data_IF_217218154156
#
_entry.id   IF_217218154156
#
_cell.length_a   1.000
_cell.length_b   1.000
_cell.length_c   1.000
_cell.angle_alpha   90.00
_cell.angle_beta   90.00
_cell.angle_gamma   90.00
#
_symmetry.space_group_name_H-M   'P 1'
#
loop_
_entity.id
_entity.type
_entity.pdbx_description
1 polymer ?
#
# COMPACT_ATOMS: atom_id res chain seq x y z
N UNK A 1 -51.89 -20.03 -20.55
CA UNK A 1 -51.16 -18.50 -20.12
C UNK A 1 -50.18 -18.91 -18.47
N UNK A 2 -49.01 -18.82 -18.54
CA UNK A 2 -48.20 -19.06 -17.72
C UNK A 2 -47.34 -17.54 -17.47
N UNK A 3 -46.91 -17.51 -16.37
CA UNK A 3 -46.71 -16.60 -15.98
C UNK A 3 -44.93 -16.66 -15.78
N UNK A 4 -44.02 -15.19 -16.32
CA UNK A 4 -42.50 -15.35 -16.63
C UNK A 4 -42.35 -15.40 -15.43
N UNK A 5 -41.24 -15.77 -14.90
CA UNK A 5 -39.94 -16.55 -13.41
C UNK A 5 -39.27 -15.02 -13.06
N UNK A 6 -39.15 -14.55 -11.86
CA UNK A 6 -38.67 -13.59 -11.76
C UNK A 6 -37.04 -13.28 -11.31
N UNK A 7 -36.38 -13.37 -12.62
CA UNK A 7 -34.72 -12.87 -12.47
C UNK A 7 -34.96 -12.08 -13.51
N UNK A 8 -35.68 -10.31 -13.78
CA UNK A 8 -35.36 -9.74 -14.54
C UNK A 8 -33.79 -9.31 -13.93
N UNK A 9 -32.68 -8.90 -14.48
CA UNK A 9 -31.86 -8.29 -13.84
C UNK A 9 -31.53 -7.65 -15.66
N UNK A 10 -32.16 -5.82 -15.69
CA UNK A 10 -31.87 -4.76 -16.30
C UNK A 10 -30.40 -4.76 -16.57
N UNK A 11 -29.41 -5.15 -17.18
CA UNK A 11 -27.94 -4.03 -17.11
C UNK A 11 -28.13 -3.20 -18.30
N UNK A 12 -27.70 -2.09 -18.05
CA UNK A 12 -27.63 -0.40 -18.49
C UNK A 12 -26.19 -0.97 -19.40
N UNK A 13 -26.59 -0.58 -20.47
CA UNK A 13 -25.30 -0.65 -21.19
C UNK A 13 -24.27 0.23 -21.34
N UNK A 14 -22.88 -0.39 -20.95
CA UNK A 14 -21.35 0.32 -20.85
C UNK A 14 -20.58 -1.06 -22.06
N UNK A 15 -20.59 0.19 -23.37
CA UNK A 15 -19.66 -0.81 -24.79
C UNK A 15 -18.78 -1.84 -24.03
N UNK A 16 -18.65 -2.36 -24.58
CA UNK A 16 -17.38 -3.85 -24.69
C UNK A 16 -16.52 -3.54 -25.79
N UNK A 17 -15.48 -2.79 -25.95
CA UNK A 17 -14.52 -3.10 -26.95
C UNK A 17 -14.03 -4.79 -26.16
N UNK A 18 -14.33 -5.57 -26.89
CA UNK A 18 -14.40 -7.40 -27.25
C UNK A 18 -12.78 -7.18 -28.32
N UNK A 19 -12.07 -8.10 -27.96
CA UNK A 19 -11.87 -9.21 -28.47
C UNK A 19 -11.15 -10.30 -27.39
N UNK A 20 -12.66 -11.25 -26.43
CA UNK A 20 -11.64 -12.76 -26.27
C UNK A 20 -12.20 -13.47 -27.63
N UNK A 21 -11.47 -14.12 -28.46
CA UNK A 21 -11.78 -15.04 -29.35
C UNK A 21 -10.85 -16.21 -28.92
N UNK A 22 -11.75 -17.28 -28.06
CA UNK A 22 -11.45 -18.36 -27.79
C UNK A 22 -11.83 -19.38 -29.30
N UNK A 23 -10.88 -20.09 -29.73
CA UNK A 23 -11.38 -20.97 -30.59
C UNK A 23 -10.27 -21.76 -31.03
N UNK A 24 -10.81 -23.18 -30.63
CA UNK A 24 -10.22 -24.43 -30.98
C UNK A 24 -9.00 -24.97 -30.10
N UNK A 25 -9.17 -25.93 -29.78
CA UNK A 25 -8.60 -27.31 -29.87
C UNK A 25 -8.35 -27.60 -31.02
N UNK A 26 -7.58 -27.64 -31.99
CA UNK A 26 -6.42 -28.55 -32.84
C UNK A 26 -5.02 -28.42 -33.25
N UNK A 27 -4.49 -29.18 -32.70
CA UNK A 27 -2.88 -28.84 -32.77
C UNK A 27 -2.76 -29.34 -34.22
N UNK A 28 -2.33 -28.15 -34.98
CA UNK A 28 -1.77 -28.68 -35.99
C UNK A 28 -0.14 -28.41 -35.46
N UNK A 29 0.78 -28.98 -36.63
CA UNK A 29 2.37 -28.49 -36.30
C UNK A 29 3.20 -27.48 -36.21
N UNK A 30 4.35 -27.60 -35.41
CA UNK A 30 4.29 -26.09 -34.20
C UNK A 30 5.22 -25.48 -35.57
N UNK A 31 4.66 -24.25 -35.69
CA UNK A 31 5.44 -22.79 -36.42
C UNK A 31 6.23 -22.51 -36.26
N UNK A 32 7.57 -22.49 -37.09
CA UNK A 32 8.56 -21.76 -36.39
C UNK A 32 8.33 -20.68 -35.35
N UNK A 33 9.62 -20.42 -34.33
CA UNK A 33 9.49 -19.91 -33.44
C UNK A 33 10.17 -18.24 -34.15
N UNK A 34 9.25 -17.56 -34.27
CA UNK A 34 9.37 -16.35 -34.34
C UNK A 34 9.98 -15.40 -33.37
N UNK A 35 11.01 -14.42 -34.10
CA UNK A 35 11.75 -13.69 -33.00
C UNK A 35 11.30 -13.34 -31.96
N UNK A 36 11.17 -13.53 -30.83
CA UNK A 36 10.64 -12.73 -29.38
C UNK A 36 10.38 -11.42 -29.38
N UNK A 37 10.44 -10.67 -29.92
CA UNK A 37 10.21 -9.17 -30.06
C UNK A 37 10.65 -9.00 -28.35
N UNK A 38 11.62 -7.81 -28.19
CA UNK A 38 11.56 -7.39 -27.10
C UNK A 38 10.72 -7.24 -26.17
N UNK A 39 10.45 -7.40 -24.88
CA UNK A 39 9.23 -7.03 -24.04
C UNK A 39 10.07 -5.48 -23.80
N UNK A 40 9.38 -4.01 -24.37
CA UNK A 40 9.63 -2.99 -24.33
C UNK A 40 9.54 -2.99 -22.73
N UNK A 41 10.49 -2.62 -21.58
CA UNK A 41 10.22 -2.67 -20.26
C UNK A 41 9.99 -0.79 -20.54
N UNK A 42 9.17 -0.33 -20.76
CA UNK A 42 8.71 0.61 -20.10
C UNK A 42 9.19 1.13 -19.04
N UNK A 43 9.64 2.48 -19.48
CA UNK A 43 10.95 2.94 -18.35
C UNK A 43 10.88 2.80 -17.22
N UNK A 44 11.42 2.32 -15.66
CA UNK A 44 11.56 1.96 -14.97
C UNK A 44 10.97 3.15 -13.79
N UNK A 45 9.94 3.48 -13.58
CA UNK A 45 9.18 3.96 -12.51
C UNK A 45 9.18 2.64 -11.63
N UNK A 46 9.45 3.51 -10.57
CA UNK A 46 9.29 2.21 -9.12
C UNK A 46 8.01 2.63 -9.28
N UNK A 47 7.54 0.99 -8.79
CA UNK A 47 6.03 1.08 -8.43
C UNK A 47 5.26 1.41 -7.48
N UNK A 48 5.32 2.56 -7.21
CA UNK A 48 4.72 3.24 -5.95
C UNK A 48 3.34 2.59 -6.06
N UNK A 49 2.90 1.79 -4.98
CA UNK A 49 1.61 1.34 -4.43
C UNK A 49 1.15 2.65 -4.11
N UNK A 50 -0.26 2.82 -3.89
CA UNK A 50 -0.65 3.71 -3.35
C UNK A 50 -2.34 3.21 -3.35
N UNK A 51 -3.02 3.85 -2.06
CA UNK A 51 -4.54 3.83 -1.79
C UNK A 51 -5.28 4.94 -1.41
N UNK A 52 -6.35 4.76 -0.91
CA UNK A 52 -7.49 5.91 -0.68
C UNK A 52 -8.03 4.77 0.81
N UNK A 53 -8.10 5.84 2.11
CA UNK A 53 -8.69 5.23 3.32
C UNK A 53 -9.26 5.77 3.66
N UNK A 54 -10.13 5.74 4.88
CA UNK A 54 -11.22 7.00 5.85
C UNK A 54 -10.67 7.09 7.00
N UNK A 55 -9.82 8.08 7.76
CA UNK A 55 -10.00 8.45 8.66
C UNK A 55 -10.82 8.31 9.53
N UNK A 56 -10.34 7.49 10.67
CA UNK A 56 -10.91 7.14 11.69
C UNK A 56 -11.39 8.85 12.95
N UNK A 57 -9.67 9.51 12.82
CA UNK A 57 -10.11 10.74 13.41
C UNK A 57 -9.00 11.82 12.55
N UNK A 58 -8.86 13.15 13.00
CA UNK A 58 -7.95 13.81 12.25
C UNK A 58 -6.83 13.21 12.42
N UNK A 59 -6.14 13.14 10.96
CA UNK A 59 -4.83 12.42 11.13
C UNK A 59 -3.77 13.72 9.95
N UNK A 60 -2.74 13.69 10.62
CA UNK A 60 -1.61 14.64 9.68
C UNK A 60 -1.22 13.96 8.93
N UNK A 61 -0.66 14.33 7.37
CA UNK A 61 -0.01 14.02 6.45
C UNK A 61 1.95 13.74 7.50
N UNK A 62 2.13 12.45 5.92
CA UNK A 62 3.67 12.03 6.66
C UNK A 62 3.43 11.02 7.86
N UNK A 63 2.79 10.81 8.15
CA UNK A 63 2.53 9.88 9.47
C UNK A 63 2.14 7.88 8.85
N UNK A 64 3.00 6.93 9.46
CA UNK A 64 2.73 5.68 9.17
C UNK A 64 1.15 5.49 9.76
N UNK A 65 0.06 5.18 9.52
CA UNK A 65 -1.62 4.55 9.61
C UNK A 65 -1.19 3.11 9.82
N UNK A 66 -1.90 2.71 10.07
CA UNK A 66 -2.98 1.12 10.53
C UNK A 66 -4.51 1.41 10.60
N UNK A 67 -5.19 0.11 9.65
CA UNK A 67 -6.43 -0.13 9.59
C UNK A 67 -6.73 -0.21 11.02
N UNK A 68 -7.73 0.13 11.30
CA UNK A 68 -8.74 0.08 12.78
C UNK A 68 -10.08 -0.20 12.34
N UNK A 69 -10.76 -1.25 13.33
CA UNK A 69 -12.53 -1.18 12.84
C UNK A 69 -13.46 0.23 12.74
N UNK A 70 -12.96 1.52 13.06
CA UNK A 70 -13.29 2.80 12.84
C UNK A 70 -12.94 3.32 11.44
N UNK A 71 -11.81 2.26 10.90
CA UNK A 71 -10.96 3.35 9.79
C UNK A 71 -9.01 3.42 10.01
N UNK A 72 -8.51 4.21 9.23
CA UNK A 72 -6.96 4.29 9.49
C UNK A 72 -6.55 5.15 10.57
N UNK A 73 -6.28 4.72 11.55
CA UNK A 73 -5.39 5.22 13.13
C UNK A 73 -3.98 5.53 12.70
N UNK A 74 -3.60 6.01 13.46
CA UNK A 74 -1.75 6.43 13.62
C UNK A 74 -1.47 4.61 14.04
N UNK A 75 -0.27 4.24 13.87
CA UNK A 75 0.15 3.41 13.91
C UNK A 75 1.01 3.62 15.47
N UNK A 76 1.45 2.49 15.94
CA UNK A 76 2.11 2.80 17.76
C UNK A 76 3.09 1.53 18.15
N UNK A 77 4.09 1.96 18.04
CA UNK A 77 4.92 0.32 19.06
C UNK A 77 4.54 0.08 20.24
N UNK A 78 4.12 0.83 21.16
CA UNK A 78 3.39 0.73 22.28
C UNK A 78 2.25 -0.43 22.24
N UNK A 79 1.30 -0.35 21.03
CA UNK A 79 0.43 -0.92 20.99
C UNK A 79 0.51 -2.30 20.32
N UNK A 80 0.15 -3.74 21.35
CA UNK A 80 0.15 -5.22 20.36
C UNK A 80 -0.73 -5.23 19.39
N UNK A 81 -2.02 -4.89 19.16
CA UNK A 81 -3.07 -5.03 17.89
C UNK A 81 -2.38 -4.53 16.48
N UNK A 82 -0.88 -3.29 16.70
CA UNK A 82 -0.64 -3.19 15.67
C UNK A 82 0.90 -3.74 15.20
N UNK A 83 1.23 -4.92 15.93
CA UNK A 83 2.34 -5.60 16.13
C UNK A 83 2.32 -6.18 14.75
N UNK A 84 1.34 -6.94 13.53
CA UNK A 84 1.24 -7.55 12.44
C UNK A 84 0.10 -7.12 11.75
N UNK A 85 -0.12 -5.39 12.20
CA UNK A 85 -1.26 -5.24 11.36
C UNK A 85 0.27 -3.97 10.04
N UNK A 86 -0.61 -3.94 8.89
CA UNK A 86 0.04 -3.71 7.83
C UNK A 86 0.26 -2.01 8.16
N UNK A 87 1.55 -1.58 7.89
CA UNK A 87 2.00 -0.28 8.27
C UNK A 87 1.69 0.72 6.09
N UNK A 88 1.12 2.13 6.25
CA UNK A 88 1.27 2.88 5.16
C UNK A 88 1.25 4.53 5.73
N UNK A 89 2.07 4.97 4.73
CA UNK A 89 2.14 6.67 5.13
C UNK A 89 1.47 7.56 4.39
N UNK A 90 0.79 8.44 5.23
CA UNK A 90 -0.14 9.25 5.28
C UNK A 90 0.86 9.91 3.81
N UNK A 91 0.00 10.42 3.18
CA UNK A 91 0.66 11.62 2.00
C UNK A 91 0.40 12.65 2.32
N UNK A 92 -0.81 13.39 3.13
CA UNK A 92 -1.69 14.49 3.37
C UNK A 92 -2.33 14.57 4.82
N UNK A 93 -2.66 15.32 4.91
CA UNK A 93 -3.57 15.94 6.57
C UNK A 93 -5.06 15.44 6.26
N UNK A 94 -5.78 14.85 6.67
CA UNK A 94 -7.05 15.07 6.49
C UNK A 94 -8.30 14.79 8.52
N UNK A 95 -9.33 15.46 7.79
CA UNK A 95 -10.25 15.30 8.72
C UNK A 95 -11.26 13.82 9.54
N UNK A 96 -11.28 13.70 10.41
CA UNK A 96 -12.23 12.30 10.87
C UNK A 96 -13.24 12.29 9.63
N UNK A 97 -13.26 10.84 9.06
CA UNK A 97 -14.26 10.81 8.28
C UNK A 97 -13.73 10.97 7.15
N UNK A 98 -12.74 11.63 6.32
CA UNK A 98 -12.34 12.14 4.79
C UNK A 98 -11.64 11.33 4.92
N UNK A 99 -11.47 10.99 3.71
CA UNK A 99 -10.33 10.57 2.72
C UNK A 99 -8.98 10.86 2.73
N UNK A 100 -8.01 9.90 3.18
CA UNK A 100 -6.67 10.09 3.14
C UNK A 100 -5.70 9.60 1.92
N UNK A 101 -5.06 10.15 1.24
CA UNK A 101 -4.13 9.73 0.75
C UNK A 101 -3.16 8.67 1.08
N UNK A 102 -2.37 7.44 1.17
CA UNK A 102 -1.21 6.64 1.14
C UNK A 102 -0.63 5.94 0.76
N UNK A 103 0.67 5.74 1.23
CA UNK A 103 1.74 4.89 0.03
C UNK A 103 1.84 3.60 1.30
N UNK A 104 1.71 2.92 0.31
CA UNK A 104 1.79 1.43 0.58
C UNK A 104 3.33 0.48 0.47
N UNK A 105 4.06 1.24 -0.77
CA UNK A 105 4.80 0.67 -0.83
C UNK A 105 5.94 1.55 -1.81
N UNK A 106 6.91 1.58 -2.09
CA UNK A 106 7.71 2.25 -3.15
C UNK A 106 8.08 4.07 -2.50
N UNK A 107 8.79 4.81 -3.08
CA UNK A 107 9.31 6.02 -2.97
C UNK A 107 8.42 7.26 -2.98
N UNK A 108 8.89 8.08 -1.47
CA UNK A 108 8.02 9.06 -2.16
C UNK A 108 8.95 10.37 -1.26
N UNK A 109 8.88 11.70 -1.62
CA UNK A 109 9.77 12.54 -0.92
C UNK A 109 8.74 13.59 -0.57
N UNK A 110 9.36 14.32 0.68
CA UNK A 110 8.66 15.27 1.31
C UNK A 110 10.02 16.39 1.71
N UNK A 111 9.54 17.65 1.41
CA UNK A 111 10.98 18.81 1.41
C UNK A 111 11.12 19.17 2.42
N UNK A 112 10.68 19.50 3.69
CA UNK A 112 10.56 19.74 5.08
C UNK A 112 11.52 18.25 6.08
N UNK A 113 12.02 17.15 5.41
CA UNK A 113 12.75 16.20 6.22
C UNK A 113 14.13 16.26 5.79
N UNK A 114 14.40 15.74 6.74
CA UNK A 114 16.62 16.21 6.82
C UNK A 114 16.74 14.60 7.63
N UNK A 115 16.18 13.90 6.87
CA UNK A 115 17.34 12.25 6.98
C UNK A 115 18.74 12.02 6.52
N UNK A 116 19.19 11.61 7.15
CA UNK A 116 20.35 10.67 6.92
C UNK A 116 19.93 9.35 6.41
N UNK A 117 20.92 9.23 5.18
CA UNK A 117 20.44 7.41 4.19
C UNK A 117 20.53 6.91 5.42
N UNK A 118 19.46 5.90 5.43
CA UNK A 118 19.23 4.58 6.16
C UNK A 118 18.28 4.10 6.94
N UNK A 119 17.99 3.36 7.81
CA UNK A 119 16.75 2.58 8.12
C UNK A 119 16.09 3.93 8.71
N UNK A 120 14.57 3.01 8.29
CA UNK A 120 13.55 4.42 9.09
C UNK A 120 12.68 3.22 9.67
N UNK A 121 11.86 3.63 10.62
CA UNK A 121 10.98 2.46 12.00
C UNK A 121 10.04 3.68 12.31
N UNK A 122 9.05 2.49 12.76
CA UNK A 122 7.93 3.03 13.10
C UNK A 122 8.11 3.39 14.75
N UNK A 123 7.69 4.84 14.98
CA UNK A 123 7.82 6.01 16.28
C UNK A 123 6.39 6.10 16.51
N UNK A 124 6.52 6.57 17.84
CA UNK A 124 4.77 6.57 18.68
C UNK A 124 3.93 7.46 17.99
N UNK A 125 2.93 7.57 17.71
CA UNK A 125 1.77 8.35 17.24
C UNK A 125 2.28 8.36 15.43
N UNK A 126 2.41 6.83 15.07
CA UNK A 126 2.74 6.70 13.93
C UNK A 126 4.03 7.85 13.29
N UNK A 127 5.14 8.20 13.60
CA UNK A 127 6.28 8.90 13.86
C UNK A 127 7.35 8.06 12.65
N UNK A 128 8.08 8.78 11.61
CA UNK A 128 8.77 8.11 11.29
C UNK A 128 9.95 8.39 12.01
N UNK A 129 11.01 7.66 12.43
CA UNK A 129 12.11 7.44 13.17
C UNK A 129 13.78 6.98 12.71
N UNK A 130 14.80 7.57 13.19
CA UNK A 130 16.17 6.59 12.72
C UNK A 130 16.43 6.34 13.51
N UNK A 131 15.92 6.37 15.42
CA UNK A 131 16.45 5.20 15.95
C UNK A 131 15.25 4.26 16.64
N UNK A 132 15.82 2.96 16.40
CA UNK A 132 15.05 2.11 16.46
C UNK A 132 14.18 2.17 18.11
N UNK A 133 12.56 1.68 17.99
CA UNK A 133 12.25 1.83 19.49
C UNK A 133 12.74 0.43 20.30
N UNK A 134 12.82 0.94 21.36
CA UNK A 134 13.38 -0.03 22.25
C UNK A 134 12.15 -0.62 23.41
N UNK A 135 12.18 -0.99 24.15
CA UNK A 135 11.53 -1.72 26.00
C UNK A 135 12.02 -0.54 26.55
N UNK A 136 10.98 -0.11 27.43
CA UNK A 136 9.96 -0.58 27.89
C UNK A 136 9.10 0.28 27.20
N UNK A 137 9.44 1.51 26.51
CA UNK A 137 8.63 2.27 26.14
C UNK A 137 7.69 1.66 24.30
N UNK A 138 8.59 0.91 23.96
CA UNK A 138 8.01 0.02 22.48
C UNK A 138 7.62 -1.91 23.46
N UNK A 139 6.75 -2.11 22.60
CA UNK A 139 6.47 -3.62 22.71
C UNK A 139 7.11 -4.27 21.54
N UNK A 140 7.07 -4.01 20.39
CA UNK A 140 7.62 -3.50 19.51
C UNK A 140 8.54 -2.89 18.30
N UNK A 141 9.24 -3.66 17.39
CA UNK A 141 10.32 -2.65 16.63
C UNK A 141 10.13 -3.67 15.38
N UNK A 142 9.92 -2.29 14.32
CA UNK A 142 9.44 -2.57 13.16
C UNK A 142 10.16 -1.56 12.05
N UNK A 143 11.40 -2.08 11.10
CA UNK A 143 11.69 -1.15 10.06
C UNK A 143 10.21 -0.69 8.84
N UNK A 144 10.48 0.03 8.74
CA UNK A 144 9.11 0.36 7.86
C UNK A 144 10.04 0.91 6.53
N UNK A 145 11.12 1.24 6.43
CA UNK A 145 11.87 1.73 4.88
C UNK A 145 12.80 1.91 5.08
N UNK A 146 13.55 2.94 4.66
CA UNK A 146 14.37 3.84 4.55
C UNK A 146 14.81 5.06 3.76
N UNK A 147 15.23 5.80 4.09
CA UNK A 147 15.74 7.13 3.78
C UNK A 147 16.71 7.47 2.82
N UNK A 148 16.25 7.51 1.33
CA UNK A 148 17.37 7.24 0.43
C UNK A 148 18.36 8.76 0.57
N UNK A 149 17.77 9.72 0.83
CA UNK A 149 17.99 10.71 0.67
C UNK A 149 17.68 11.59 1.78
N UNK A 150 17.83 13.22 2.02
CA UNK A 150 17.68 13.82 3.10
C UNK A 150 15.95 14.09 3.04
N UNK A 151 15.59 13.53 2.06
CA UNK A 151 14.17 14.46 1.87
C UNK A 151 13.17 13.54 0.53
N UNK A 152 13.94 11.71 0.60
CA UNK A 152 13.64 10.90 0.06
C UNK A 152 13.50 9.66 0.80
N UNK A 153 12.19 9.18 0.93
CA UNK A 153 12.07 7.55 1.75
C UNK A 153 11.86 6.54 0.31
N UNK A 154 12.68 5.29 0.74
CA UNK A 154 11.09 3.66 0.05
C UNK A 154 10.63 3.37 1.00
N UNK A 155 9.55 3.40 0.80
CA UNK A 155 8.94 2.25 2.21
C UNK A 155 8.78 1.25 1.60
N UNK A 156 8.89 0.50 2.23
CA UNK A 156 8.76 -1.03 2.87
C UNK A 156 8.79 -1.62 4.27
N UNK A 157 7.74 -1.95 4.32
CA UNK A 157 7.36 -2.94 5.80
C UNK A 157 7.87 -4.12 5.79
N UNK A 158 9.27 -4.62 7.14
CA UNK A 158 9.97 -5.20 7.30
C UNK A 158 9.18 -6.36 8.56
N UNK A 159 9.28 -7.13 8.50
CA UNK A 159 8.53 -8.11 9.57
C UNK A 159 8.54 -7.80 11.56
N UNK A 160 7.96 -7.25 11.81
CA UNK A 160 8.19 -6.62 12.97
C UNK A 160 8.84 -7.79 14.31
N UNK A 161 9.56 -7.53 15.09
CA UNK A 161 10.38 -7.70 16.61
C UNK A 161 9.65 -7.32 17.58
N UNK A 162 9.32 -8.35 18.17
CA UNK A 162 8.43 -8.54 19.75
C UNK A 162 9.59 -7.69 20.40
N UNK A 163 9.32 -7.00 20.95
CA UNK A 163 11.03 -6.85 22.49
C UNK A 163 10.35 -7.30 23.92
N UNK A 164 11.29 -7.81 24.21
CA UNK A 164 10.87 -8.29 26.16
C UNK A 164 11.65 -7.35 26.77
N UNK A 165 11.29 -7.20 28.04
CA UNK A 165 11.87 -5.88 28.97
C UNK A 165 13.17 -7.05 29.69
#
# INVERSE_FOLDING_TARGET
>A
MTAPDPHEVVVVDAAPDADVVLVGSDSGPPAPLAPSRPIARAGGEVEQLRSNGVAARALSGHRLLTPSRDGLVYADPSDLDHLHAPLWLSLGAAAGGAQVPMLLHGETSEASWQWEPGPLYLGAAGRLTQTAPAAPEALFSVQVGAATSPTSVFLHQQPSIRLHP
#
